data_IF_236956498282
#
_entry.id   IF_236956498282
#
_cell.length_a   1.000
_cell.length_b   1.000
_cell.length_c   1.000
_cell.angle_alpha   90.00
_cell.angle_beta   90.00
_cell.angle_gamma   90.00
#
_symmetry.space_group_name_H-M   'P 1'
#
loop_
_entity.id
_entity.type
_entity.pdbx_description
1 polymer ?
#
# COMPACT_ATOMS: atom_id res chain seq x y z
N UNK A 1 -10.35 3.27 -1.03
CA UNK A 1 -10.18 3.45 -1.94
C UNK A 1 -9.44 2.10 -2.19
N UNK A 2 -8.91 1.38 -2.83
CA UNK A 2 -7.56 0.88 -2.87
C UNK A 2 -6.89 0.58 -3.73
N UNK A 3 -5.30 0.84 -3.26
CA UNK A 3 -4.35 1.38 -5.17
C UNK A 3 -4.39 -0.08 -5.19
N UNK A 4 -4.23 -0.59 -5.12
CA UNK A 4 -4.03 -1.91 -6.11
C UNK A 4 -5.53 -2.13 -7.01
N UNK A 5 -6.38 -1.24 -6.93
CA UNK A 5 -7.02 -1.60 -8.08
C UNK A 5 -7.43 -0.52 -9.07
N UNK A 6 -5.86 0.32 -8.49
CA UNK A 6 -5.97 1.79 -9.56
C UNK A 6 -5.69 1.40 -10.70
N UNK A 7 -4.58 0.37 -11.59
CA UNK A 7 -3.69 1.31 -12.39
C UNK A 7 -3.72 -0.35 -13.98
N UNK A 8 -5.05 -0.73 -13.44
CA UNK A 8 -5.60 -1.72 -14.51
C UNK A 8 -6.67 -1.03 -15.64
N UNK A 9 -6.58 0.18 -15.52
CA UNK A 9 -7.54 1.24 -16.12
C UNK A 9 -7.20 2.19 -16.91
N UNK A 10 -8.29 3.19 -17.24
CA UNK A 10 -7.97 4.24 -17.86
C UNK A 10 -7.68 5.82 -16.89
N UNK A 11 -7.32 6.80 -17.30
CA UNK A 11 -6.57 7.78 -16.22
C UNK A 11 -7.70 8.37 -15.17
N UNK A 12 -8.93 8.38 -16.13
CA UNK A 12 -10.20 8.85 -14.47
C UNK A 12 -10.83 7.80 -14.24
N UNK A 13 -9.68 6.48 -13.87
CA UNK A 13 -10.27 4.95 -12.84
C UNK A 13 -10.30 6.10 -11.40
N UNK A 14 -11.38 5.75 -10.53
CA UNK A 14 -11.83 6.58 -9.63
C UNK A 14 -10.83 5.22 -8.17
N UNK A 15 -10.36 4.79 -8.48
CA UNK A 15 -8.72 4.17 -7.79
C UNK A 15 -7.63 4.78 -7.60
N UNK A 16 -7.66 5.59 -8.89
CA UNK A 16 -5.97 6.58 -8.43
C UNK A 16 -6.43 8.00 -8.06
N UNK A 17 -5.38 8.15 -7.20
CA UNK A 17 -5.66 8.94 -6.30
C UNK A 17 -5.85 10.34 -6.71
N UNK A 18 -5.25 11.12 -7.79
CA UNK A 18 -5.87 12.34 -8.56
C UNK A 18 -7.43 12.25 -8.58
N UNK A 19 -8.40 11.19 -8.51
CA UNK A 19 -9.65 10.98 -8.66
C UNK A 19 -10.41 10.71 -7.55
N UNK A 20 -9.47 10.93 -6.06
CA UNK A 20 -10.62 11.22 -5.39
C UNK A 20 -10.97 12.11 -4.45
N UNK A 21 -11.90 12.19 -3.99
CA UNK A 21 -12.84 13.14 -2.70
C UNK A 21 -12.23 13.05 -1.88
N UNK A 22 -12.01 14.38 -0.79
CA UNK A 22 -11.21 14.27 0.31
C UNK A 22 -11.80 12.91 1.40
N UNK A 23 -13.11 13.24 1.34
CA UNK A 23 -13.87 12.50 2.26
C UNK A 23 -14.16 10.87 1.98
N UNK A 24 -12.75 10.17 2.07
CA UNK A 24 -12.36 8.41 1.71
C UNK A 24 -11.43 8.40 1.90
N UNK A 25 -11.79 6.99 2.69
CA UNK A 25 -10.13 6.09 2.90
C UNK A 25 -9.18 5.27 1.79
N UNK A 26 -8.36 5.69 2.01
CA UNK A 26 -6.99 5.10 1.22
C UNK A 26 -5.98 4.10 1.78
N UNK A 27 -6.63 2.34 1.23
CA UNK A 27 -5.94 1.74 1.56
C UNK A 27 -4.36 1.28 0.18
N UNK A 28 -3.81 0.97 0.80
CA UNK A 28 -2.76 0.25 -0.41
C UNK A 28 -3.61 -0.99 -0.81
N UNK A 29 -3.48 -1.99 0.00
CA UNK A 29 -4.36 -3.09 0.30
C UNK A 29 -5.43 -3.68 1.23
N UNK A 30 -6.32 -4.00 1.20
CA UNK A 30 -6.76 -4.86 2.37
C UNK A 30 -6.84 -6.52 2.89
N UNK A 31 -7.89 -6.52 4.09
CA UNK A 31 -6.65 -8.36 4.49
C UNK A 31 -6.96 -8.81 3.25
N UNK A 32 -8.23 -9.00 2.43
CA UNK A 32 -8.13 -9.86 1.09
C UNK A 32 -7.82 -9.78 0.14
N UNK A 33 -6.83 -8.56 0.29
CA UNK A 33 -5.67 -8.35 -1.33
C UNK A 33 -4.57 -8.89 -0.57
N UNK A 34 -3.70 -9.49 -1.71
CA UNK A 34 -2.31 -9.96 -1.02
C UNK A 34 -1.15 -8.61 -0.86
N UNK A 35 -0.32 -9.02 -0.30
CA UNK A 35 0.80 -7.92 0.18
C UNK A 35 0.48 -6.98 -1.23
N UNK A 36 1.20 -5.65 -1.32
CA UNK A 36 1.72 -4.62 -2.34
C UNK A 36 3.08 -5.72 -2.94
N UNK A 37 3.77 -6.00 -2.38
CA UNK A 37 5.11 -6.60 -3.09
C UNK A 37 4.48 -7.98 -3.64
N UNK A 38 3.52 -9.07 -3.29
CA UNK A 38 3.13 -10.19 -3.69
C UNK A 38 1.90 -9.90 -4.74
N UNK A 39 0.92 -8.88 -4.71
CA UNK A 39 0.52 -8.39 -5.74
C UNK A 39 1.48 -7.63 -7.26
N UNK A 40 2.42 -7.11 -6.79
CA UNK A 40 3.10 -6.64 -7.97
C UNK A 40 3.76 -7.50 -8.54
N UNK A 41 4.39 -8.66 -7.76
CA UNK A 41 5.29 -9.60 -8.60
C UNK A 41 4.46 -10.45 -9.54
N UNK A 42 2.86 -10.38 -9.19
CA UNK A 42 2.12 -10.97 -10.05
C UNK A 42 1.28 -10.66 -10.94
N UNK A 43 1.68 -8.74 -10.70
CA UNK A 43 1.10 -7.56 -11.75
C UNK A 43 1.51 -8.22 -13.27
N UNK A 44 1.07 -8.12 -14.57
CA UNK A 44 1.24 -8.13 -15.62
C UNK A 44 2.12 -6.82 -16.18
N UNK A 45 2.90 -7.15 -16.81
CA UNK A 45 4.09 -6.19 -17.49
C UNK A 45 3.59 -4.81 -17.89
N UNK A 46 2.01 -5.18 -18.53
CA UNK A 46 1.03 -3.95 -18.60
C UNK A 46 1.06 -2.42 -17.19
N UNK A 47 0.62 -3.70 -16.11
CA UNK A 47 -0.07 -2.87 -15.25
C UNK A 47 1.47 -2.31 -14.25
N UNK A 48 2.21 -3.14 -14.53
CA UNK A 48 3.94 -2.78 -13.48
C UNK A 48 3.95 -1.17 -14.43
N UNK A 49 4.15 -1.30 -15.57
CA UNK A 49 4.40 -0.24 -16.34
C UNK A 49 3.79 1.23 -15.80
N UNK A 50 2.34 0.80 -16.32
CA UNK A 50 1.39 1.33 -15.41
C UNK A 50 1.42 1.96 -14.38
N UNK A 51 1.87 1.45 -13.09
CA UNK A 51 2.03 1.96 -12.09
C UNK A 51 3.22 3.42 -12.00
N UNK A 52 4.56 1.83 -12.39
CA UNK A 52 5.62 2.73 -12.65
C UNK A 52 5.59 4.39 -13.10
N UNK A 53 5.26 4.31 -14.37
CA UNK A 53 4.75 5.62 -15.18
C UNK A 53 4.10 6.32 -14.47
N UNK A 54 3.20 6.18 -13.52
CA UNK A 54 2.17 7.00 -12.57
C UNK A 54 3.10 7.38 -11.27
N UNK A 55 3.80 6.96 -11.29
CA UNK A 55 5.06 6.98 -9.76
C UNK A 55 6.35 8.33 -10.38
N UNK A 56 6.06 7.99 -11.94
CA UNK A 56 7.38 8.78 -12.24
C UNK A 56 8.83 7.84 -12.06
N UNK A 57 8.56 6.74 -12.54
CA UNK A 57 10.33 5.60 -11.98
C UNK A 57 9.83 5.07 -13.34
N UNK A 58 11.31 4.05 -13.36
CA UNK A 58 11.41 3.49 -14.59
C UNK A 58 11.72 1.86 -13.92
N UNK A 59 11.98 1.81 -12.67
CA UNK A 59 11.75 0.70 -11.61
C UNK A 59 11.49 0.91 -10.29
N UNK A 60 11.47 0.03 -9.61
CA UNK A 60 11.91 0.19 -7.47
C UNK A 60 11.90 -1.37 -7.70
N UNK A 61 12.52 -1.26 -6.11
CA UNK A 61 12.70 -2.71 -5.09
C UNK A 61 11.76 -2.33 -4.24
N UNK A 62 11.17 -0.96 -3.83
CA UNK A 62 10.42 -0.74 -2.93
C UNK A 62 9.06 -0.35 -3.21
N UNK A 63 8.08 -1.40 -4.18
CA UNK A 63 7.02 -0.68 -4.16
C UNK A 63 5.74 -0.64 -3.37
N UNK A 64 5.80 -1.36 -2.30
CA UNK A 64 5.14 -1.41 -1.07
C UNK A 64 5.62 0.01 -0.63
N UNK A 65 6.74 0.26 -0.33
CA UNK A 65 7.03 2.12 0.16
C UNK A 65 6.35 3.06 -0.90
N UNK A 66 6.58 3.02 -2.13
CA UNK A 66 5.94 3.96 -2.86
C UNK A 66 4.63 3.89 -2.97
N UNK A 67 3.66 3.19 -2.84
CA UNK A 67 1.92 2.72 -2.71
C UNK A 67 1.88 3.65 -1.51
N UNK A 68 2.51 3.43 -0.42
CA UNK A 68 2.63 3.47 1.11
C UNK A 68 2.87 5.42 1.11
N UNK A 69 3.89 6.11 -0.12
CA UNK A 69 4.24 7.25 -0.23
C UNK A 69 2.75 7.91 -1.00
N UNK A 70 2.37 6.76 -1.69
CA UNK A 70 0.99 7.65 -2.66
C UNK A 70 0.15 7.81 -1.72
N UNK A 71 -0.56 6.49 -1.27
CA UNK A 71 -1.25 6.79 -0.03
C UNK A 71 -1.04 7.76 1.30
N UNK A 72 -0.46 8.16 1.63
CA UNK A 72 0.02 9.32 2.52
C UNK A 72 0.10 10.45 1.46
N UNK A 73 0.04 10.82 0.38
CA UNK A 73 0.46 11.50 -0.52
C UNK A 73 -1.02 12.34 -0.95
N UNK A 74 -2.09 11.29 -1.01
CA UNK A 74 -3.68 11.69 -1.40
C UNK A 74 -4.22 12.24 -0.61
N UNK A 75 -5.51 13.00 -0.90
CA UNK A 75 -6.17 13.90 -0.79
C UNK A 75 -7.25 13.29 0.08
N UNK A 76 -7.02 11.44 0.05
CA UNK A 76 -7.99 11.07 1.44
C UNK A 76 -8.30 11.52 2.89
N UNK A 77 -8.83 11.60 3.45
CA UNK A 77 -8.63 11.97 4.96
C UNK A 77 -8.13 11.03 6.04
N UNK A 78 -8.59 9.83 5.35
CA UNK A 78 -7.47 8.68 6.10
C UNK A 78 -7.16 7.75 5.16
N UNK A 79 -5.44 7.30 5.57
CA UNK A 79 -4.81 6.14 4.98
C UNK A 79 -4.48 5.24 5.75
N UNK A 80 -4.96 4.20 5.29
CA UNK A 80 -4.49 2.82 6.12
C UNK A 80 -3.46 1.60 5.28
N UNK A 81 -2.76 1.38 6.11
CA UNK A 81 -1.59 0.38 5.76
C UNK A 81 -1.77 -0.86 6.67
N UNK A 82 -2.01 -1.94 5.52
CA UNK A 82 -0.90 -3.02 6.99
C UNK A 82 -0.10 -3.26 6.68
N UNK A 83 0.05 -4.02 7.94
CA UNK A 83 1.39 -3.99 8.71
C UNK A 83 2.59 -4.72 7.76
N UNK A 84 2.18 -6.14 6.64
CA UNK A 84 2.35 -6.43 5.85
C UNK A 84 3.35 -5.65 4.85
N UNK A 85 2.45 -4.63 4.60
CA UNK A 85 3.27 -3.44 3.34
C UNK A 85 3.88 -2.82 4.09
N UNK A 86 3.73 -2.42 5.75
CA UNK A 86 5.15 -1.61 6.14
C UNK A 86 6.60 -2.25 5.87
N UNK A 87 6.38 -3.50 6.51
CA UNK A 87 7.37 -4.99 6.80
C UNK A 87 8.40 -5.43 5.30
N UNK A 88 6.96 -5.11 4.33
CA UNK A 88 7.85 -5.30 2.81
C UNK A 88 7.48 -6.64 2.33
N UNK A 89 6.72 -7.22 3.06
CA UNK A 89 6.27 -8.93 3.02
C UNK A 89 5.89 -9.43 1.98
N UNK A 90 6.07 -10.55 0.98
CA UNK A 90 5.78 -11.40 0.01
C UNK A 90 4.10 -11.53 0.21
N UNK A 91 3.58 -12.55 -0.62
CA UNK A 91 2.38 -13.53 -0.66
C UNK A 91 2.55 -14.01 0.68
N UNK A 92 3.65 -15.22 1.05
CA UNK A 92 3.71 -15.70 2.48
C UNK A 92 2.64 -14.97 3.40
N UNK A 93 3.06 -13.34 3.31
CA UNK A 93 2.33 -12.92 4.59
C UNK A 93 1.22 -12.41 4.09
N UNK A 94 0.62 -12.73 3.04
CA UNK A 94 -1.10 -12.35 2.62
C UNK A 94 -2.27 -13.07 3.98
N UNK A 95 -2.60 -11.99 4.41
CA UNK A 95 -3.80 -12.47 5.24
C UNK A 95 -4.97 -13.40 4.96
N UNK A 96 -5.72 -12.94 4.02
CA UNK A 96 -6.88 -14.02 3.31
C UNK A 96 -6.87 -14.38 2.31
N UNK A 97 -7.06 -15.15 1.68
CA UNK A 97 -7.01 -15.58 -0.25
C UNK A 97 -8.69 -15.80 -0.04
N UNK A 98 -9.63 -14.83 -0.33
CA UNK A 98 -11.37 -15.54 -0.32
C UNK A 98 -11.16 -16.14 -1.28
N UNK A 99 -12.23 -17.28 -0.70
CA UNK A 99 -12.33 -18.64 -1.71
C UNK A 99 -11.67 -19.49 -0.94
N UNK A 100 -10.88 -19.66 -0.25
CA UNK A 100 -9.84 -20.72 0.40
C UNK A 100 -10.53 -21.17 1.35
N UNK A 101 -10.72 -22.34 2.31
CA UNK A 101 -11.47 -22.61 3.20
C UNK A 101 -10.26 -22.69 4.31
N UNK A 102 -8.34 -23.04 3.99
CA UNK A 102 -8.01 -23.34 4.63
C UNK A 102 -6.55 -22.11 4.42
N UNK A 103 -5.86 -21.93 5.49
CA UNK A 103 -4.33 -21.12 5.82
C UNK A 103 -4.86 -19.43 5.74
N UNK A 104 -6.46 -19.30 5.90
CA UNK A 104 -6.87 -17.94 5.95
C UNK A 104 -6.33 -17.18 7.63
N UNK A 105 -6.21 -15.80 7.83
CA UNK A 105 -6.11 -15.47 9.45
C UNK A 105 -5.22 -16.05 10.34
N UNK A 106 -3.85 -16.55 9.69
CA UNK A 106 -2.60 -17.30 10.36
C UNK A 106 -1.49 -16.49 10.28
N UNK A 107 -1.50 -15.38 9.95
CA UNK A 107 -0.44 -14.49 9.46
C UNK A 107 0.15 -13.72 10.84
N UNK A 108 0.93 -13.40 11.34
CA UNK A 108 2.01 -12.83 12.60
C UNK A 108 3.08 -12.49 12.36
N UNK A 109 3.15 -11.86 13.39
CA UNK A 109 4.72 -11.61 13.27
C UNK A 109 5.18 -11.29 14.85
N UNK A 110 6.64 -11.07 14.63
CA UNK A 110 7.38 -11.10 16.15
C UNK A 110 7.58 -9.02 16.47
N UNK A 111 7.53 -9.02 18.08
CA UNK A 111 7.92 -7.29 17.73
C UNK A 111 9.42 -7.02 17.74
N UNK A 112 10.23 -7.59 17.10
CA UNK A 112 11.37 -7.66 16.89
C UNK A 112 11.39 -6.98 15.61
N UNK A 113 10.71 -7.03 15.02
CA UNK A 113 10.10 -6.74 13.52
C UNK A 113 9.92 -5.17 13.04
N UNK A 114 9.38 -4.72 14.21
CA UNK A 114 9.26 -3.38 14.50
C UNK A 114 10.39 -2.51 14.89
N UNK A 115 11.40 -2.00 14.01
CA UNK A 115 12.62 -1.72 14.29
C UNK A 115 12.69 -0.31 14.40
N UNK A 116 13.61 0.48 15.02
CA UNK A 116 13.41 1.90 15.01
C UNK A 116 13.95 2.23 13.84
N UNK A 117 14.13 1.64 12.99
CA UNK A 117 14.58 2.15 11.21
C UNK A 117 12.89 2.57 10.82
N UNK A 118 11.99 1.28 10.99
CA UNK A 118 11.07 1.25 10.42
C UNK A 118 10.23 2.25 11.53
N UNK A 119 10.44 2.54 12.29
CA UNK A 119 9.48 3.48 12.83
C UNK A 119 9.70 5.24 12.75
N UNK A 120 10.53 5.05 12.49
CA UNK A 120 11.60 6.07 12.17
C UNK A 120 10.98 7.28 10.37
N UNK A 121 11.19 6.05 9.57
CA UNK A 121 11.40 6.34 8.19
C UNK A 121 9.34 6.52 8.38
N UNK A 122 9.02 5.76 8.35
CA UNK A 122 7.42 5.94 8.71
C UNK A 122 7.26 7.07 9.75
N UNK A 123 7.63 7.69 10.70
CA UNK A 123 7.32 9.11 11.17
C UNK A 123 7.96 10.40 10.13
N UNK A 124 8.69 9.97 9.47
CA UNK A 124 9.32 10.81 8.51
C UNK A 124 8.15 10.93 7.37
N UNK A 125 7.43 9.77 6.85
CA UNK A 125 6.74 10.18 5.71
C UNK A 125 5.23 10.59 5.98
N UNK A 126 4.26 10.20 7.80
CA UNK A 126 3.74 11.00 8.11
C UNK A 126 3.77 12.40 8.72
N UNK A 127 4.87 12.79 8.80
CA UNK A 127 5.48 14.29 8.75
C UNK A 127 4.82 15.07 7.66
N UNK A 128 6.12 14.49 6.82
CA UNK A 128 6.02 15.28 5.47
C UNK A 128 4.62 14.98 4.76
N UNK A 129 3.97 14.55 4.86
CA UNK A 129 2.55 14.31 4.11
C UNK A 129 1.35 14.93 5.44
N UNK A 130 1.85 15.71 5.99
CA UNK A 130 0.47 16.38 7.02
C UNK A 130 -0.30 15.01 8.01
N UNK A 131 0.30 14.14 8.57
CA UNK A 131 -0.20 12.91 8.57
C UNK A 131 0.23 12.65 9.95
N UNK A 132 0.82 13.53 10.29
CA UNK A 132 1.77 12.82 12.29
C UNK A 132 0.25 13.27 12.88
N UNK A 133 0.54 12.92 14.30
CA UNK A 133 -0.06 13.04 15.36
C UNK A 133 0.08 14.44 15.64
N UNK A 134 -1.10 16.00 15.35
CA UNK A 134 -1.01 17.16 16.09
C UNK A 134 -0.42 17.24 17.47
N UNK A 135 1.54 17.38 17.70
CA UNK A 135 1.39 17.78 18.84
C UNK A 135 0.53 19.22 19.55
N UNK A 136 -0.20 18.86 20.63
CA UNK A 136 -0.52 20.22 21.72
C UNK A 136 0.61 20.36 22.26
#
# INVERSE_FOLDING_TARGET
KVLQFAFNGEPDHPYLPLNYPRHCLVYTGTHDNDTTRGWFEKSSEREKSSILAYLGRTSTDEIHWELIRLALSSVADQAIIPLQDLLGLGSEARMNNPSQTEGNWVWRYRGDRLTEELRDRLKTMTTTYGRAPIQH
#
